data_IF_870634954479
#
_entry.id   IF_870634954479
#
_cell.length_a   1.000
_cell.length_b   1.000
_cell.length_c   1.000
_cell.angle_alpha   90.00
_cell.angle_beta   90.00
_cell.angle_gamma   90.00
#
_symmetry.space_group_name_H-M   'P 1'
#
loop_
_entity.id
_entity.type
_entity.pdbx_description
1 polymer ?
#
# COMPACT_ATOMS: atom_id res chain seq x y z
N UNK A 1 38.93 2.08 10.25
CA UNK A 1 38.27 1.36 10.09
C UNK A 1 36.78 1.49 10.39
N UNK A 2 35.70 1.78 9.79
CA UNK A 2 34.14 2.03 10.12
C UNK A 2 33.28 1.17 9.75
N UNK A 3 33.39 -0.03 10.52
CA UNK A 3 32.24 -0.78 10.33
C UNK A 3 30.74 -0.59 10.43
N UNK A 4 30.34 -1.25 8.93
CA UNK A 4 28.58 -0.98 8.60
C UNK A 4 28.30 -2.11 9.90
N UNK A 5 26.96 -2.05 10.48
CA UNK A 5 26.41 -2.69 11.03
C UNK A 5 25.51 -3.67 10.41
N UNK A 6 25.82 -4.98 9.64
CA UNK A 6 25.54 -6.11 9.28
C UNK A 6 23.93 -6.73 10.09
N UNK A 7 23.11 -6.25 9.81
CA UNK A 7 21.78 -6.41 10.48
C UNK A 7 20.68 -5.98 10.96
N UNK A 8 20.06 -5.32 9.54
CA UNK A 8 18.70 -4.79 9.29
C UNK A 8 18.32 -6.11 8.59
N UNK A 9 18.39 -7.02 9.65
CA UNK A 9 18.49 -8.55 8.59
C UNK A 9 17.98 -9.92 9.88
N UNK A 10 16.96 -9.57 10.56
CA UNK A 10 16.49 -10.54 11.16
C UNK A 10 15.25 -11.06 9.60
N UNK A 11 15.07 -11.98 9.34
CA UNK A 11 14.64 -12.78 8.39
C UNK A 11 12.95 -11.57 8.05
N UNK A 12 13.39 -10.81 6.87
CA UNK A 12 12.27 -9.71 6.56
C UNK A 12 10.86 -10.72 6.72
N UNK A 13 10.15 -10.50 7.21
CA UNK A 13 8.42 -11.12 7.32
C UNK A 13 8.25 -11.07 5.70
N UNK A 14 7.78 -11.96 5.10
CA UNK A 14 7.45 -11.87 3.75
C UNK A 14 6.43 -10.71 3.70
N UNK A 15 6.17 -10.05 2.40
CA UNK A 15 5.43 -8.84 2.86
C UNK A 15 3.95 -9.21 2.68
N UNK A 16 3.37 -10.68 2.01
CA UNK A 16 1.86 -10.97 2.35
C UNK A 16 2.02 -11.03 3.65
N UNK A 17 2.73 -11.49 4.31
CA UNK A 17 2.92 -12.00 6.03
C UNK A 17 2.41 -10.75 7.08
N UNK A 18 3.55 -10.01 6.75
CA UNK A 18 3.32 -8.53 6.62
C UNK A 18 1.70 -8.02 6.63
N UNK A 19 1.29 -7.96 5.44
CA UNK A 19 -0.08 -7.68 5.37
C UNK A 19 -0.86 -8.35 5.72
N UNK A 20 -1.04 -9.70 5.95
CA UNK A 20 -1.86 -10.88 6.78
C UNK A 20 -1.78 -10.44 8.27
N UNK A 21 -0.96 -10.32 9.19
CA UNK A 21 -0.90 -9.80 10.33
C UNK A 21 -1.31 -8.16 10.70
N UNK A 22 -1.27 -7.90 9.63
CA UNK A 22 -1.48 -6.15 9.74
C UNK A 22 -3.14 -6.33 9.72
N UNK A 23 -3.63 -6.95 9.05
CA UNK A 23 -5.20 -7.00 8.93
C UNK A 23 -5.68 -8.20 10.47
N UNK A 24 -4.93 -8.68 10.14
CA UNK A 24 -5.54 -9.72 11.83
C UNK A 24 -5.40 -9.19 13.13
N UNK A 25 -4.82 -8.29 12.76
CA UNK A 25 -4.14 -7.59 14.72
C UNK A 25 -4.67 -6.26 14.40
N UNK A 26 -4.41 -5.71 13.60
CA UNK A 26 -4.44 -4.17 13.48
C UNK A 26 -5.60 -3.37 12.64
N UNK A 27 -6.44 -4.47 11.59
CA UNK A 27 -7.26 -3.83 10.81
C UNK A 27 -6.64 -3.14 9.70
N UNK A 28 -5.66 -3.78 9.76
CA UNK A 28 -4.77 -2.56 7.94
C UNK A 28 -4.42 -3.21 7.64
N UNK A 29 -5.10 -3.09 6.35
CA UNK A 29 -4.32 -3.69 4.95
C UNK A 29 -4.01 -2.06 3.76
N UNK A 30 -3.09 -2.94 3.44
CA UNK A 30 -2.26 -2.05 2.41
C UNK A 30 -2.64 -3.22 0.79
N UNK A 31 -3.35 -2.33 0.30
CA UNK A 31 -3.54 -3.27 -1.18
C UNK A 31 -3.27 -2.19 -2.45
N UNK A 32 -2.96 -2.83 -3.59
CA UNK A 32 -2.55 -2.23 -4.86
C UNK A 32 -4.15 -2.26 -5.44
N UNK A 33 -4.30 -0.99 -6.12
CA UNK A 33 -5.42 -1.07 -7.22
C UNK A 33 -5.38 -1.56 -8.37
N UNK A 34 -4.10 -2.56 -8.79
CA UNK A 34 -3.71 -3.48 -9.58
C UNK A 34 -3.89 -4.99 -8.93
N UNK A 35 -4.22 -5.14 -7.66
CA UNK A 35 -4.43 -6.51 -7.33
C UNK A 35 -5.38 -7.06 -8.20
N UNK A 36 -5.11 -8.45 -8.91
CA UNK A 36 -5.70 -8.83 -9.96
C UNK A 36 -6.83 -9.83 -9.24
N UNK A 37 -6.82 -9.47 -8.04
CA UNK A 37 -7.91 -10.12 -6.72
C UNK A 37 -9.18 -9.26 -6.76
N UNK A 38 -8.63 -8.51 -7.13
CA UNK A 38 -9.75 -7.10 -7.17
C UNK A 38 -10.69 -7.34 -7.90
N UNK A 39 -11.94 -7.14 -8.17
CA UNK A 39 -12.84 -7.09 -9.13
C UNK A 39 -12.96 -5.60 -9.79
N UNK A 40 -13.05 -4.98 -11.12
CA UNK A 40 -13.38 -3.72 -11.07
C UNK A 40 -14.12 -2.49 -10.21
N UNK A 41 -15.64 -3.22 -9.41
CA UNK A 41 -16.14 -2.10 -8.09
C UNK A 41 -15.35 -2.46 -7.07
N UNK A 42 -14.51 -2.96 -6.41
CA UNK A 42 -14.11 -3.22 -5.76
C UNK A 42 -12.48 -2.20 -5.65
N UNK A 43 -11.92 -2.81 -6.85
CA UNK A 43 -10.97 -1.42 -6.64
C UNK A 43 -11.21 0.03 -7.20
N UNK A 44 -12.64 0.43 -7.35
CA UNK A 44 -13.26 1.74 -7.70
C UNK A 44 -13.44 2.04 -5.97
N UNK A 45 -13.86 1.41 -5.39
CA UNK A 45 -14.22 1.38 -3.78
C UNK A 45 -12.63 2.06 -2.97
N UNK A 46 -11.63 0.97 -3.29
CA UNK A 46 -10.66 1.37 -2.40
C UNK A 46 -9.86 2.57 -3.37
N UNK A 47 -10.09 2.53 -4.79
CA UNK A 47 -9.71 4.50 -4.65
C UNK A 47 -10.37 5.58 -4.33
N UNK A 48 -11.69 5.07 -4.23
CA UNK A 48 -12.74 5.99 -3.79
C UNK A 48 -12.36 6.70 -2.07
N UNK A 49 -12.57 5.39 -1.63
CA UNK A 49 -11.95 5.46 -0.22
C UNK A 49 -10.63 6.46 -0.01
N UNK A 50 -9.62 5.89 -0.93
CA UNK A 50 -8.06 6.60 -0.53
C UNK A 50 -8.16 8.18 -1.32
N UNK A 51 -8.93 8.32 -1.94
CA UNK A 51 -9.44 9.86 -2.61
C UNK A 51 -9.71 10.88 -1.47
N UNK A 52 -10.50 9.98 -0.92
CA UNK A 52 -11.62 10.96 0.20
C UNK A 52 -10.58 10.55 1.36
N UNK A 53 -9.97 9.61 2.35
CA UNK A 53 -9.30 9.55 3.08
C UNK A 53 -7.89 10.90 2.63
N UNK A 54 -7.01 10.41 1.69
CA UNK A 54 -5.59 10.77 1.31
C UNK A 54 -5.78 12.49 0.23
N UNK A 55 -6.66 13.08 -0.37
CA UNK A 55 -6.95 13.47 -1.41
C UNK A 55 -6.86 12.89 -3.12
N UNK A 56 -6.79 13.10 -3.35
CA UNK A 56 -6.42 12.93 -5.09
C UNK A 56 -5.44 12.30 -5.28
N UNK A 57 -4.81 11.21 -6.19
CA UNK A 57 -3.38 10.99 -6.09
C UNK A 57 -2.53 11.99 -7.37
N UNK A 58 -1.53 12.33 -6.91
CA UNK A 58 -0.68 13.19 -7.66
C UNK A 58 -0.63 12.79 -8.75
N UNK A 59 -0.50 11.69 -9.51
CA UNK A 59 -0.89 11.28 -11.06
C UNK A 59 -2.30 11.97 -11.74
N UNK A 60 -3.56 12.55 -11.01
CA UNK A 60 -4.43 12.87 -11.49
C UNK A 60 -4.80 14.03 -11.40
N UNK A 61 -3.44 15.00 -10.59
CA UNK A 61 -3.71 16.59 -10.25
C UNK A 61 -3.40 17.44 -11.33
N UNK A 62 -1.75 16.81 -12.08
CA UNK A 62 -1.47 17.39 -13.25
C UNK A 62 -1.97 17.20 -14.87
N UNK A 63 -3.34 16.42 -15.21
CA UNK A 63 -4.06 16.77 -15.98
C UNK A 63 -5.21 17.71 -16.22
N UNK A 64 -5.56 18.99 -15.14
CA UNK A 64 -6.31 20.15 -15.36
C UNK A 64 -5.02 21.36 -15.54
N UNK A 65 -3.80 21.47 -16.69
CA UNK A 65 -3.50 22.95 -16.71
C UNK A 65 -4.18 22.74 -18.53
N UNK A 66 -5.10 23.85 -18.44
CA UNK A 66 -5.53 24.09 -19.85
C UNK A 66 -5.59 25.54 -19.49
#
# INVERSE_FOLDING_TARGET
>A
MRWHPKGYGGHRRDPEQVKREGWREQGLLAVSLEDARLTWPERELVRQLGEKLYGPRLSEEGGRHG
#
